data_IF_948608764214
#
_entry.id   IF_948608764214
#
_cell.length_a   1.000
_cell.length_b   1.000
_cell.length_c   1.000
_cell.angle_alpha   90.00
_cell.angle_beta   90.00
_cell.angle_gamma   90.00
#
_symmetry.space_group_name_H-M   'P 1'
#
loop_
_entity.id
_entity.type
_entity.pdbx_description
1 polymer ?
#
# COMPACT_ATOMS: atom_id res chain seq x y z
N UNK A 1 6.09 12.82 -10.18
CA UNK A 1 7.39 12.90 -10.66
C UNK A 1 6.87 12.55 -12.27
N UNK A 2 7.40 13.23 -13.71
CA UNK A 2 6.89 12.75 -14.41
C UNK A 2 8.08 11.66 -15.19
N UNK A 3 9.39 11.93 -15.07
CA UNK A 3 9.94 10.87 -15.06
C UNK A 3 11.10 9.98 -13.62
N UNK A 4 11.57 8.83 -14.31
CA UNK A 4 12.42 8.35 -13.60
C UNK A 4 13.53 8.74 -12.42
N UNK A 5 14.08 9.81 -13.42
CA UNK A 5 15.55 10.44 -13.12
C UNK A 5 15.17 11.27 -11.87
N UNK A 6 13.49 11.99 -12.21
CA UNK A 6 13.28 13.20 -11.38
C UNK A 6 12.80 12.37 -10.18
N UNK A 7 12.49 11.25 -10.02
CA UNK A 7 11.60 10.59 -8.87
C UNK A 7 12.58 10.33 -7.91
N UNK A 8 13.94 9.78 -8.63
CA UNK A 8 15.30 9.79 -7.77
C UNK A 8 16.09 10.51 -7.35
N UNK A 9 16.19 11.93 -8.00
CA UNK A 9 16.44 13.09 -7.45
C UNK A 9 15.52 13.59 -6.40
N UNK A 10 14.03 13.29 -6.63
CA UNK A 10 13.19 14.24 -5.08
C UNK A 10 13.76 13.28 -4.11
N UNK A 11 13.68 11.89 -4.20
CA UNK A 11 14.06 10.91 -2.96
C UNK A 11 15.44 11.13 -2.76
N UNK A 12 16.26 11.60 -3.08
CA UNK A 12 17.78 11.98 -2.81
C UNK A 12 17.66 13.24 -2.01
N UNK A 13 16.75 14.44 -2.59
CA UNK A 13 16.88 15.38 -2.44
C UNK A 13 16.02 15.37 -0.97
N UNK A 14 15.22 14.84 -0.44
CA UNK A 14 14.33 14.65 0.60
C UNK A 14 14.80 14.18 1.28
N UNK A 15 16.07 13.19 1.47
CA UNK A 15 16.87 12.71 2.31
C UNK A 15 17.46 13.39 2.55
N UNK A 16 18.19 14.31 2.42
CA UNK A 16 19.33 15.18 2.10
C UNK A 16 18.91 15.84 2.92
N UNK A 17 17.69 16.87 2.81
CA UNK A 17 16.87 17.65 3.91
C UNK A 17 16.53 17.33 5.05
N UNK A 18 16.22 15.83 5.31
CA UNK A 18 15.97 15.37 6.56
C UNK A 18 17.32 15.05 7.25
N UNK A 19 18.47 14.76 6.34
CA UNK A 19 19.79 14.44 7.27
C UNK A 19 20.01 16.24 7.64
N UNK A 20 19.86 16.98 6.98
CA UNK A 20 20.18 18.59 8.00
C UNK A 20 19.27 18.86 8.75
N UNK A 21 18.18 18.03 9.13
CA UNK A 21 17.37 18.44 10.45
C UNK A 21 17.64 17.52 11.82
N UNK A 22 17.92 18.30 12.93
CA UNK A 22 18.31 17.81 13.75
C UNK A 22 16.98 17.19 14.50
N UNK A 23 16.11 15.86 14.06
CA UNK A 23 15.12 15.06 14.38
C UNK A 23 15.64 14.22 15.51
N UNK A 24 16.79 14.27 15.80
CA UNK A 24 17.13 13.41 17.49
C UNK A 24 16.91 14.00 18.62
N UNK A 25 16.99 15.21 18.46
CA UNK A 25 17.24 16.13 19.82
C UNK A 25 15.82 16.23 20.47
N UNK A 26 14.61 15.54 19.82
CA UNK A 26 13.22 15.53 20.79
C UNK A 26 13.02 13.86 20.19
N UNK A 27 12.70 13.22 21.57
CA UNK A 27 11.61 11.74 21.23
C UNK A 27 10.38 11.41 20.96
N UNK A 28 9.91 12.89 20.35
CA UNK A 28 8.50 13.25 19.84
C UNK A 28 8.41 12.93 18.33
N UNK A 29 10.09 13.06 17.65
CA UNK A 29 10.34 13.29 16.65
C UNK A 29 10.62 11.37 16.30
N UNK A 30 10.91 10.36 17.43
CA UNK A 30 10.98 8.81 17.03
C UNK A 30 10.34 8.23 15.87
N UNK A 31 8.95 8.62 15.81
CA UNK A 31 7.91 7.84 14.81
C UNK A 31 9.06 8.54 13.58
N UNK A 32 8.97 9.47 13.50
CA UNK A 32 9.43 10.05 11.50
C UNK A 32 10.77 9.46 11.75
N UNK A 33 11.79 9.63 12.60
CA UNK A 33 13.03 9.05 12.43
C UNK A 33 13.12 7.64 11.47
N UNK A 34 11.83 6.35 12.54
CA UNK A 34 11.41 5.37 11.96
C UNK A 34 10.71 5.43 10.59
N UNK A 35 10.16 6.41 10.36
CA UNK A 35 9.36 6.44 8.55
C UNK A 35 11.00 6.63 8.03
N UNK A 36 11.84 7.66 7.53
CA UNK A 36 12.68 8.07 7.40
C UNK A 36 13.51 6.76 6.92
N UNK A 37 13.90 5.66 7.98
CA UNK A 37 14.64 4.69 7.76
C UNK A 37 13.82 3.79 6.92
N UNK A 38 12.09 3.40 7.00
CA UNK A 38 11.84 2.81 6.01
C UNK A 38 12.28 3.08 4.65
N UNK A 39 11.99 4.57 4.88
CA UNK A 39 12.09 5.40 2.93
C UNK A 39 13.62 4.80 2.68
N UNK A 40 14.50 4.78 3.59
CA UNK A 40 15.69 4.42 3.02
C UNK A 40 16.16 2.91 2.79
N UNK A 41 15.69 1.76 3.26
CA UNK A 41 15.47 0.55 3.56
C UNK A 41 14.69 -0.19 2.16
N UNK A 42 13.73 0.65 1.56
CA UNK A 42 12.83 0.45 0.97
C UNK A 42 13.41 1.29 -0.56
N UNK A 43 14.43 2.01 -0.71
CA UNK A 43 14.38 2.88 -1.68
C UNK A 43 14.43 2.64 -3.29
N UNK A 44 15.08 1.46 -3.24
CA UNK A 44 14.78 1.16 -4.49
C UNK A 44 13.97 0.19 -5.20
N UNK A 45 12.74 -0.37 -4.15
CA UNK A 45 11.12 -0.47 -4.45
C UNK A 45 10.58 0.77 -4.96
N UNK A 46 10.99 2.02 -4.34
CA UNK A 46 9.84 3.36 -4.72
C UNK A 46 10.76 3.41 -5.65
N UNK A 47 11.68 3.51 -6.32
CA UNK A 47 12.11 4.00 -7.39
C UNK A 47 11.88 2.95 -8.33
N UNK A 48 11.63 1.55 -8.35
CA UNK A 48 11.06 0.89 -9.38
C UNK A 48 9.74 0.83 -9.72
N UNK A 49 9.26 1.76 -8.96
CA UNK A 49 7.44 2.34 -9.41
C UNK A 49 7.72 3.17 -10.40
N UNK A 50 8.28 3.83 -10.53
CA UNK A 50 8.15 4.44 -11.74
C UNK A 50 8.71 3.68 -12.93
N UNK A 51 9.35 2.71 -13.10
CA UNK A 51 10.03 1.82 -14.07
C UNK A 51 8.76 0.39 -14.74
N UNK A 52 7.76 0.52 -12.84
CA UNK A 52 7.02 -0.83 -13.51
C UNK A 52 5.54 -0.61 -14.23
N UNK A 53 4.73 0.68 -14.49
CA UNK A 53 3.57 1.12 -14.43
C UNK A 53 2.96 0.87 -13.49
N UNK A 54 2.51 0.14 -12.47
CA UNK A 54 1.95 -0.35 -11.30
C UNK A 54 1.10 0.70 -11.06
N UNK A 55 -0.08 0.93 -10.75
CA UNK A 55 -1.07 2.13 -10.15
C UNK A 55 -1.39 1.38 -8.62
N UNK A 56 -1.61 2.51 -7.93
CA UNK A 56 -1.97 1.70 -6.82
C UNK A 56 -3.78 1.44 -6.77
N UNK A 57 -4.48 1.59 -7.72
CA UNK A 57 -5.72 1.63 -8.41
C UNK A 57 -6.34 0.32 -7.88
N UNK A 58 -5.45 -1.29 -8.43
CA UNK A 58 -5.70 -2.51 -8.47
C UNK A 58 -5.33 -2.76 -7.07
N UNK A 59 -4.58 -2.54 -6.53
CA UNK A 59 -4.49 -3.00 -4.70
C UNK A 59 -5.67 -2.38 -3.97
N UNK A 60 -6.09 -0.79 -4.12
CA UNK A 60 -7.37 -0.67 -3.62
C UNK A 60 -8.31 -0.82 -4.21
N UNK A 61 -8.66 -1.93 -5.41
CA UNK A 61 -9.67 -2.13 -5.56
C UNK A 61 -9.96 -4.11 -4.70
N UNK A 62 -8.77 -4.88 -4.28
CA UNK A 62 -8.76 -5.64 -4.29
C UNK A 62 -9.05 -5.32 -2.40
N UNK A 63 -8.02 -4.46 -1.94
CA UNK A 63 -8.43 -4.00 -0.30
C UNK A 63 -9.73 -3.29 -0.21
N UNK A 64 -10.54 -3.03 -0.88
CA UNK A 64 -11.95 -2.72 -1.13
C UNK A 64 -12.86 -4.12 -0.84
N UNK A 65 -12.69 -5.15 -1.70
CA UNK A 65 -12.99 -6.43 -1.98
C UNK A 65 -12.79 -7.36 -0.56
N UNK A 66 -11.70 -7.12 0.36
CA UNK A 66 -11.15 -7.92 1.40
C UNK A 66 -12.08 -7.10 2.53
N UNK A 67 -12.31 -5.46 2.53
CA UNK A 67 -12.98 -4.84 3.76
C UNK A 67 -14.56 -5.15 4.02
N UNK A 68 -14.67 -5.42 2.42
CA UNK A 68 -16.20 -5.76 2.25
C UNK A 68 -16.37 -6.91 2.85
N UNK A 69 -15.63 -7.99 2.47
CA UNK A 69 -16.02 -9.27 3.09
C UNK A 69 -15.44 -9.49 4.46
N UNK A 70 -14.18 -8.40 5.30
CA UNK A 70 -14.56 -8.70 6.83
C UNK A 70 -16.01 -7.92 7.34
N UNK A 71 -16.31 -7.06 6.54
CA UNK A 71 -17.44 -6.25 7.30
C UNK A 71 -18.53 -6.92 7.31
N UNK A 72 -19.12 -8.16 6.03
CA UNK A 72 -19.96 -9.26 6.45
C UNK A 72 -19.19 -10.71 7.34
N UNK A 73 -17.86 -10.17 7.82
CA UNK A 73 -17.48 -11.71 8.42
C UNK A 73 -17.60 -11.86 9.93
N UNK A 74 -18.92 -10.94 10.66
CA UNK A 74 -18.65 -10.92 12.17
C UNK A 74 -19.29 -12.32 12.61
N UNK A 75 -18.19 -13.27 13.01
CA UNK A 75 -18.41 -14.85 13.01
C UNK A 75 -17.43 -15.71 11.87
N UNK A 76 -16.42 -15.04 10.64
CA UNK A 76 -15.50 -16.24 10.22
C UNK A 76 -14.76 -16.32 11.14
N UNK A 77 -14.84 -17.19 11.73
CA UNK A 77 -14.08 -18.26 12.93
C UNK A 77 -12.75 -18.44 12.26
N UNK A 78 -13.12 -19.08 11.02
CA UNK A 78 -12.22 -19.74 10.49
C UNK A 78 -11.49 -19.36 9.08
N UNK A 79 -10.47 -18.94 8.80
CA UNK A 79 -9.46 -18.22 7.37
C UNK A 79 -10.18 -18.50 6.31
N UNK A 80 -10.01 -20.51 6.05
CA UNK A 80 -10.69 -20.71 5.30
C UNK A 80 -11.96 -20.14 4.35
N UNK A 81 -12.79 -20.06 5.37
CA UNK A 81 -14.41 -19.46 5.30
C UNK A 81 -14.13 -18.06 4.47
N UNK A 82 -13.19 -17.06 5.45
CA UNK A 82 -12.79 -15.59 4.87
C UNK A 82 -12.63 -15.57 3.44
N UNK A 83 -11.25 -16.80 2.95
CA UNK A 83 -10.72 -16.73 1.93
C UNK A 83 -11.80 -17.20 0.70
N UNK A 84 -12.88 -18.48 0.72
CA UNK A 84 -13.85 -18.57 0.65
C UNK A 84 -14.76 -17.64 0.14
N UNK A 85 -14.87 -16.83 0.76
CA UNK A 85 -16.14 -15.35 0.72
C UNK A 85 -15.40 -14.17 -0.04
N UNK A 86 -14.13 -14.21 0.24
CA UNK A 86 -13.71 -13.36 -0.79
C UNK A 86 -13.96 -13.66 -2.26
N UNK A 87 -13.21 -15.03 -2.41
CA UNK A 87 -13.26 -15.60 -4.12
C UNK A 87 -14.50 -15.11 -4.37
N UNK A 88 -15.58 -15.71 -3.68
CA UNK A 88 -17.56 -15.89 -3.95
C UNK A 88 -17.54 -14.20 -4.15
N UNK A 89 -17.05 -12.99 -3.85
CA UNK A 89 -17.88 -11.67 -3.77
C UNK A 89 -16.66 -11.43 -5.39
N UNK A 90 -15.49 -11.50 -5.65
CA UNK A 90 -14.73 -11.20 -6.15
C UNK A 90 -15.29 -11.71 -7.66
N UNK A 91 -15.77 -12.71 -7.70
CA UNK A 91 -16.63 -13.84 -8.95
C UNK A 91 -17.41 -12.70 -9.41
N UNK A 92 -17.66 -12.82 -10.72
CA UNK A 92 -18.63 -12.62 -11.22
C UNK A 92 -19.99 -13.43 -11.45
N UNK A 93 -20.06 -14.66 -10.28
CA UNK A 93 -21.22 -15.52 -9.81
C UNK A 93 -22.47 -14.68 -9.89
N UNK A 94 -22.81 -13.15 -8.90
CA UNK A 94 -23.37 -12.09 -8.93
C UNK A 94 -24.04 -11.84 -10.14
N UNK A 95 -23.16 -11.32 -11.03
CA UNK A 95 -24.05 -11.14 -12.22
C UNK A 95 -24.49 -12.37 -13.27
N UNK A 96 -24.31 -13.05 -13.00
CA UNK A 96 -25.05 -14.36 -13.80
C UNK A 96 -26.64 -14.40 -13.11
N UNK A 97 -26.20 -14.73 -11.92
CA UNK A 97 -27.72 -14.39 -11.34
C UNK A 97 -28.71 -13.89 -11.66
N UNK A 98 -28.50 -12.51 -11.79
CA UNK A 98 -29.31 -11.04 -12.02
C UNK A 98 -29.83 -11.33 -13.66
N UNK A 99 -29.24 -11.82 -14.15
CA UNK A 99 -29.37 -12.10 -15.73
C UNK A 99 -30.66 -13.19 -15.90
N UNK A 100 -30.77 -14.03 -14.94
CA UNK A 100 -32.44 -14.63 -15.54
C UNK A 100 -33.51 -14.20 -14.65
#
# INVERSE_FOLDING_TARGET
AATPQAAKWRLSNFLLCMAETDLTRSPVLKPIISAIETVIRHRQAIESRWQSGHSNARLEGLNSIFQAAKARARGYRNPQTFISMIYLIASPVGNLLKST
#
